data_IF_743034852600
#
_entry.id   IF_743034852600
#
_cell.length_a   1.000
_cell.length_b   1.000
_cell.length_c   1.000
_cell.angle_alpha   90.00
_cell.angle_beta   90.00
_cell.angle_gamma   90.00
#
_symmetry.space_group_name_H-M   'P 1'
#
loop_
_entity.id
_entity.type
_entity.pdbx_description
1 polymer ?
#
# COMPACT_ATOMS: atom_id res chain seq x y z
N UNK A 1 1.88 31.26 6.67
CA UNK A 1 3.11 30.10 6.49
C UNK A 1 2.04 29.17 5.27
N UNK A 2 3.14 29.35 4.61
CA UNK A 2 3.00 27.70 2.86
C UNK A 2 4.00 27.39 2.91
N UNK A 3 4.20 26.30 3.06
CA UNK A 3 5.45 25.07 3.48
C UNK A 3 4.99 23.91 2.10
N UNK A 4 5.57 23.19 0.70
CA UNK A 4 5.15 22.49 0.33
C UNK A 4 5.98 20.86 1.39
N UNK A 5 5.51 19.85 1.04
CA UNK A 5 6.13 18.67 1.85
C UNK A 5 6.19 18.30 0.77
N UNK A 6 7.03 16.71 0.47
CA UNK A 6 7.42 15.91 -0.06
C UNK A 6 6.21 14.92 -0.19
N UNK A 7 5.88 14.83 -1.39
CA UNK A 7 4.70 14.15 -1.90
C UNK A 7 4.63 13.58 -3.29
N UNK A 8 5.08 12.11 -4.00
CA UNK A 8 5.03 12.33 -5.34
C UNK A 8 3.31 11.77 -6.13
N UNK A 9 2.55 11.92 -5.43
CA UNK A 9 1.55 11.67 -5.99
C UNK A 9 0.18 12.96 -6.21
N UNK A 10 0.32 12.98 -4.61
CA UNK A 10 -0.44 14.23 -3.71
C UNK A 10 0.23 15.65 -3.79
N UNK A 11 -0.33 16.67 -4.04
CA UNK A 11 0.11 17.95 -3.47
C UNK A 11 -0.16 18.04 -1.94
N UNK A 12 0.87 18.16 -1.48
CA UNK A 12 0.48 18.61 0.33
C UNK A 12 1.73 19.68 1.00
N UNK A 13 0.67 20.56 1.61
CA UNK A 13 1.48 21.60 1.82
C UNK A 13 1.25 21.81 3.58
N UNK A 14 1.64 22.18 4.26
CA UNK A 14 1.58 22.99 5.39
C UNK A 14 1.32 23.91 5.65
N UNK A 15 0.36 24.19 6.08
CA UNK A 15 0.16 25.77 6.78
C UNK A 15 -0.50 26.01 7.89
N UNK A 16 -0.33 27.18 8.26
CA UNK A 16 -0.69 27.72 9.66
C UNK A 16 -1.82 28.69 9.11
N UNK A 17 -2.54 28.83 10.17
CA UNK A 17 -3.99 29.07 10.55
C UNK A 17 -3.56 30.83 11.17
N UNK A 18 -4.53 31.91 10.71
CA UNK A 18 -4.01 32.77 12.08
C UNK A 18 -4.05 32.93 13.10
N UNK A 19 -4.70 31.63 13.90
CA UNK A 19 -5.03 31.43 15.50
C UNK A 19 -3.70 30.60 15.88
N UNK A 20 -2.70 30.11 14.83
CA UNK A 20 -0.65 29.97 14.76
C UNK A 20 -1.05 28.06 15.08
N UNK A 21 -2.35 27.51 14.40
CA UNK A 21 -2.65 26.62 14.69
C UNK A 21 -1.97 26.06 12.77
N UNK A 22 -1.41 24.51 13.32
CA UNK A 22 -0.33 24.25 12.22
C UNK A 22 -1.26 23.08 11.87
N UNK A 23 -1.35 22.78 10.50
CA UNK A 23 -2.46 21.96 9.37
C UNK A 23 -1.62 21.50 8.33
N UNK A 24 -1.97 20.29 7.50
CA UNK A 24 -1.71 19.98 6.59
C UNK A 24 -2.78 19.68 5.63
N UNK A 25 -2.46 20.43 4.17
CA UNK A 25 -3.42 20.48 3.22
C UNK A 25 -2.97 19.32 2.34
N UNK A 26 -3.72 18.33 1.96
CA UNK A 26 -3.77 17.50 0.74
C UNK A 26 -4.58 17.76 -0.24
N UNK A 27 -3.96 17.94 -1.09
CA UNK A 27 -4.23 18.09 -2.65
C UNK A 27 -4.59 16.93 -3.36
N UNK A 28 -5.46 16.10 -3.69
CA UNK A 28 -5.71 14.57 -3.86
C UNK A 28 -5.49 14.98 -5.97
N UNK A 29 -4.63 14.12 -5.97
CA UNK A 29 -4.42 14.10 -7.36
C UNK A 29 -5.30 14.00 -8.56
N UNK A 30 -5.84 14.65 -9.50
CA UNK A 30 -7.13 14.49 -10.34
C UNK A 30 -6.87 13.73 -11.14
N UNK A 31 -8.40 12.81 -10.63
CA UNK A 31 -8.41 11.72 -11.74
C UNK A 31 -8.06 10.27 -11.00
N UNK A 32 -7.33 10.30 -9.69
CA UNK A 32 -6.90 9.24 -8.90
C UNK A 32 -8.11 8.53 -8.53
N UNK A 33 -8.93 9.17 -7.75
CA UNK A 33 -9.91 8.91 -6.59
C UNK A 33 -11.29 9.97 -7.00
N UNK A 34 -12.02 8.99 -7.28
CA UNK A 34 -13.80 9.87 -6.59
C UNK A 34 -13.71 10.14 -5.44
N UNK A 35 -14.70 11.26 -4.99
CA UNK A 35 -15.34 11.71 -4.00
C UNK A 35 -15.44 10.73 -3.24
N UNK A 36 -16.18 9.22 -3.55
CA UNK A 36 -16.82 8.48 -2.96
C UNK A 36 -15.43 7.63 -2.21
N UNK A 37 -14.19 7.62 -2.80
CA UNK A 37 -13.11 6.78 -2.57
C UNK A 37 -12.72 7.35 -1.82
N UNK A 38 -12.36 9.01 -1.60
CA UNK A 38 -11.77 9.43 -0.41
C UNK A 38 -12.21 9.65 0.87
N UNK A 39 -13.84 9.52 0.79
CA UNK A 39 -14.37 9.30 1.06
C UNK A 39 -14.80 8.22 2.17
N UNK A 40 -14.25 7.11 1.47
CA UNK A 40 -13.90 5.59 1.83
C UNK A 40 -12.87 5.67 3.20
N UNK A 41 -11.72 6.29 2.04
CA UNK A 41 -10.59 6.44 3.43
C UNK A 41 -10.54 6.86 4.50
N UNK A 42 -11.59 8.20 4.57
CA UNK A 42 -11.68 8.78 5.80
C UNK A 42 -12.33 8.38 6.51
N UNK A 43 -13.93 7.52 6.31
CA UNK A 43 -14.62 6.29 7.46
C UNK A 43 -13.98 5.43 7.83
N UNK A 44 -12.61 4.46 7.06
CA UNK A 44 -11.59 3.78 7.71
C UNK A 44 -10.93 4.77 8.76
N UNK A 45 -10.12 5.68 8.10
CA UNK A 45 -9.42 6.47 9.59
C UNK A 45 -10.56 6.71 10.59
N UNK A 46 -11.41 7.17 10.94
CA UNK A 46 -12.83 7.79 11.48
C UNK A 46 -12.86 5.74 12.86
N UNK A 47 -13.34 4.93 11.33
CA UNK A 47 -13.49 3.41 12.51
C UNK A 47 -11.93 2.84 13.14
N UNK A 48 -10.53 3.50 12.74
CA UNK A 48 -9.00 2.69 13.05
C UNK A 48 -9.28 4.04 14.76
N UNK A 49 -9.31 5.90 14.49
CA UNK A 49 -9.66 6.37 15.78
C UNK A 49 -10.64 5.82 16.68
N UNK A 50 -11.94 5.49 16.45
CA UNK A 50 -12.89 5.00 17.35
C UNK A 50 -12.55 3.77 17.96
N UNK A 51 -11.77 3.27 17.36
CA UNK A 51 -10.71 1.74 18.00
C UNK A 51 -9.54 2.58 18.95
N UNK A 52 -9.59 3.27 18.72
CA UNK A 52 -8.06 4.31 19.55
C UNK A 52 -7.03 3.74 18.96
N UNK A 53 -6.51 3.58 17.80
CA UNK A 53 -5.60 3.84 17.03
C UNK A 53 -5.32 5.12 17.03
N UNK A 54 -3.81 4.63 16.46
CA UNK A 54 -3.34 6.18 16.55
C UNK A 54 -3.26 6.66 15.27
N UNK A 55 -4.20 7.45 14.77
CA UNK A 55 -3.91 7.80 13.46
C UNK A 55 -4.17 9.15 12.97
N UNK A 56 -4.45 9.76 12.39
CA UNK A 56 -4.50 11.41 12.04
C UNK A 56 -5.35 11.61 10.96
N UNK A 57 -7.30 11.50 11.87
CA UNK A 57 -8.12 11.90 11.01
C UNK A 57 -8.51 13.77 10.11
N UNK A 58 -9.08 13.23 9.29
CA UNK A 58 -9.50 14.61 8.47
C UNK A 58 -10.04 15.57 9.63
N UNK A 59 -10.12 17.01 9.33
CA UNK A 59 -10.73 17.99 10.04
C UNK A 59 -12.40 18.08 8.88
N UNK A 60 -13.34 18.08 9.90
CA UNK A 60 -14.70 18.41 9.60
C UNK A 60 -14.60 20.44 8.54
N UNK A 61 -14.93 20.13 7.42
CA UNK A 61 -14.78 21.73 7.04
C UNK A 61 -16.57 22.26 7.14
N UNK A 62 -16.82 23.15 7.23
CA UNK A 62 -17.95 24.47 7.39
C UNK A 62 -19.34 23.49 6.90
N UNK A 63 -19.22 23.20 6.18
CA UNK A 63 -20.53 22.43 5.71
C UNK A 63 -20.83 20.74 6.32
N UNK A 64 -19.90 19.92 7.52
CA UNK A 64 -19.57 18.87 7.64
C UNK A 64 -18.81 18.09 6.96
N UNK A 65 -18.36 18.11 5.91
CA UNK A 65 -17.87 17.45 5.21
C UNK A 65 -15.82 16.85 5.67
N UNK A 66 -15.74 15.75 5.15
CA UNK A 66 -14.46 15.89 5.55
C UNK A 66 -13.54 16.31 3.96
N UNK A 67 -14.35 16.14 2.76
CA UNK A 67 -13.34 16.51 1.59
C UNK A 67 -14.08 17.19 0.99
N UNK A 68 -13.21 18.94 0.35
CA UNK A 68 -13.15 19.70 0.06
C UNK A 68 -13.15 19.76 -1.85
N UNK A 69 -13.52 21.03 -2.08
CA UNK A 69 -13.76 20.69 -3.69
C UNK A 69 -13.15 22.28 -4.40
N UNK A 70 -11.89 23.03 -5.15
CA UNK A 70 -11.85 23.21 -5.92
C UNK A 70 -11.12 23.51 -7.08
N UNK A 71 -11.95 24.27 -7.88
CA UNK A 71 -11.69 24.12 -8.78
C UNK A 71 -12.11 22.21 -9.78
N UNK A 72 -11.16 21.52 -10.20
CA UNK A 72 -11.30 20.13 -10.08
C UNK A 72 -10.60 19.45 -9.49
N UNK A 73 -10.75 20.03 -8.43
CA UNK A 73 -8.96 18.92 -7.68
C UNK A 73 -10.03 18.93 -5.99
N UNK A 74 -10.21 17.25 -5.65
CA UNK A 74 -10.28 17.30 -4.35
C UNK A 74 -9.00 17.83 -3.07
N UNK A 75 -9.79 17.75 -1.97
CA UNK A 75 -8.60 18.38 -0.73
C UNK A 75 -9.15 18.13 0.56
N UNK A 76 -8.35 17.99 1.11
CA UNK A 76 -8.62 17.64 2.80
C UNK A 76 -7.76 18.05 3.88
N UNK A 77 -7.89 18.65 4.99
CA UNK A 77 -7.38 19.27 6.09
C UNK A 77 -7.07 18.19 7.08
N UNK A 78 -6.11 18.13 7.06
CA UNK A 78 -5.51 17.18 8.31
C UNK A 78 -4.61 18.05 9.67
N UNK A 79 -5.05 17.67 10.78
CA UNK A 79 -4.01 18.33 11.73
C UNK A 79 -2.79 17.83 11.66
N UNK A 80 -1.82 18.86 12.41
CA UNK A 80 -0.01 18.19 11.69
C UNK A 80 -0.05 17.07 12.72
N UNK A 81 0.65 16.31 12.51
CA UNK A 81 1.41 15.17 13.58
C UNK A 81 3.12 15.04 13.24
N UNK A 82 3.76 15.09 14.08
CA UNK A 82 5.24 14.90 14.00
C UNK A 82 5.44 13.82 14.51
N UNK A 83 6.02 12.76 14.17
CA UNK A 83 6.82 11.54 14.96
C UNK A 83 8.44 11.45 14.20
N UNK A 84 8.88 10.50 15.08
CA UNK A 84 9.97 10.13 14.75
C UNK A 84 10.19 8.85 13.72
N UNK A 85 10.98 8.62 12.72
CA UNK A 85 10.63 7.36 11.78
C UNK A 85 10.92 6.48 12.63
N UNK A 86 10.09 4.98 12.47
CA UNK A 86 10.09 4.03 13.16
C UNK A 86 11.30 3.17 12.95
N UNK A 87 11.62 2.47 13.64
CA UNK A 87 13.20 1.63 13.50
C UNK A 87 13.11 0.41 14.56
N UNK A 88 12.73 -0.75 13.70
CA UNK A 88 13.19 -1.96 14.53
C UNK A 88 14.80 -2.17 15.20
N UNK A 89 14.33 -2.54 16.20
CA UNK A 89 15.99 -3.27 16.93
C UNK A 89 15.44 -3.73 17.99
N UNK A 90 14.24 -4.81 18.05
CA UNK A 90 14.08 -5.34 18.63
C UNK A 90 13.28 -6.47 18.59
N UNK A 91 13.33 -7.44 18.94
CA UNK A 91 11.92 -8.61 19.09
C UNK A 91 10.68 -7.76 19.39
N UNK A 92 10.53 -7.44 20.64
CA UNK A 92 9.02 -6.38 20.77
C UNK A 92 8.78 -5.91 20.24
N UNK A 93 9.44 -5.35 18.94
CA UNK A 93 9.39 -3.88 18.29
C UNK A 93 8.18 -4.79 17.02
N UNK A 94 8.34 -6.09 16.72
CA UNK A 94 7.85 -6.48 15.53
C UNK A 94 6.61 -7.03 16.38
N UNK A 95 6.37 -7.70 17.46
CA UNK A 95 5.80 -8.03 18.23
C UNK A 95 4.93 -6.78 18.48
N UNK A 96 4.81 -5.56 19.04
CA UNK A 96 4.30 -4.40 18.71
C UNK A 96 3.90 -3.80 17.27
N UNK A 97 4.02 -4.06 16.48
CA UNK A 97 4.12 -4.06 14.67
C UNK A 97 2.55 -4.46 14.60
N UNK A 98 3.00 -5.88 15.31
CA UNK A 98 1.92 -7.37 14.83
C UNK A 98 0.46 -6.54 15.95
N UNK A 99 0.71 -6.20 16.99
CA UNK A 99 -0.89 -5.89 17.95
C UNK A 99 -1.37 -4.55 16.94
N UNK A 100 -0.48 -3.24 16.58
CA UNK A 100 -0.88 -2.05 15.58
C UNK A 100 -1.93 -2.85 14.66
N UNK A 101 -1.01 -3.52 13.56
CA UNK A 101 -1.58 -4.30 12.41
C UNK A 101 -3.20 -5.09 12.97
N UNK A 102 -3.25 -6.24 13.92
CA UNK A 102 -4.40 -6.70 14.36
C UNK A 102 -5.67 -5.98 14.74
N UNK A 103 -5.05 -4.72 15.12
CA UNK A 103 -6.51 -3.60 15.59
C UNK A 103 -6.13 -2.77 14.48
N UNK A 104 -5.87 -2.46 13.43
CA UNK A 104 -6.26 -2.23 12.47
C UNK A 104 -6.98 -3.01 11.18
N UNK A 105 -6.69 -3.76 11.13
CA UNK A 105 -7.56 -5.41 10.59
C UNK A 105 -8.72 -5.41 10.78
N UNK A 106 -9.14 -5.18 12.74
CA UNK A 106 -9.88 -5.42 13.26
C UNK A 106 -11.43 -4.59 13.18
N UNK A 107 -10.49 -2.95 12.99
CA UNK A 107 -11.61 -1.94 12.42
C UNK A 107 -11.72 -2.03 10.87
N UNK A 108 -10.80 -2.49 9.93
CA UNK A 108 -11.02 -2.96 8.69
C UNK A 108 -12.41 -3.86 8.10
N UNK A 109 -12.59 -4.98 8.97
CA UNK A 109 -13.75 -5.83 8.85
C UNK A 109 -15.18 -4.92 9.09
N UNK A 110 -14.53 -4.11 9.57
CA UNK A 110 -16.13 -3.53 10.41
C UNK A 110 -17.17 -2.76 9.13
N UNK A 111 -16.81 -2.49 8.13
CA UNK A 111 -17.01 -2.02 6.20
C UNK A 111 -16.74 -2.23 5.36
N UNK A 112 -17.39 -2.40 4.21
CA UNK A 112 -16.90 -2.64 3.08
C UNK A 112 -17.10 -1.70 2.34
N UNK A 113 -15.75 -0.75 1.58
CA UNK A 113 -15.51 0.02 1.12
C UNK A 113 -16.70 0.31 -0.54
N UNK A 114 -17.40 1.33 -1.10
CA UNK A 114 -17.91 1.69 -2.27
C UNK A 114 -17.19 1.71 -3.88
N UNK A 115 -16.19 2.37 -3.44
CA UNK A 115 -15.15 2.39 -4.45
C UNK A 115 -13.81 2.15 -4.50
N UNK A 116 -13.22 1.67 -3.54
CA UNK A 116 -11.95 1.50 -3.80
C UNK A 116 -11.53 0.01 -3.76
N UNK A 117 -10.52 -0.06 -4.71
CA UNK A 117 -9.88 -1.07 -5.47
C UNK A 117 -9.57 -2.12 -4.51
N UNK A 118 -9.92 -3.57 -5.48
CA UNK A 118 -10.11 -4.90 -4.91
C UNK A 118 -8.58 -5.38 -5.34
N UNK A 119 -7.50 -5.72 -4.19
CA UNK A 119 -6.47 -6.58 -4.25
C UNK A 119 -7.01 -7.88 -4.99
N UNK A 120 -6.43 -7.74 -6.50
CA UNK A 120 -6.85 -9.13 -6.89
C UNK A 120 -5.60 -9.32 -8.05
N UNK A 121 -5.00 -10.76 -8.67
CA UNK A 121 -4.20 -11.05 -10.22
C UNK A 121 -5.58 -10.38 -11.38
N UNK A 122 -6.31 -10.76 -11.39
CA UNK A 122 -7.00 -10.87 -12.70
C UNK A 122 -8.02 -10.01 -12.56
N UNK A 123 -7.84 -8.90 -11.76
CA UNK A 123 -8.47 -7.50 -11.74
C UNK A 123 -7.63 -6.29 -11.32
N UNK A 124 -7.06 -6.12 -10.17
CA UNK A 124 -6.25 -4.73 -10.04
C UNK A 124 -5.02 -5.07 -10.51
N UNK A 125 -4.56 -5.91 -10.90
CA UNK A 125 -3.14 -6.50 -11.23
C UNK A 125 -3.12 -6.47 -13.08
N UNK A 126 -4.19 -6.54 -13.43
CA UNK A 126 -4.19 -6.96 -15.03
C UNK A 126 -4.70 -5.65 -15.43
N UNK A 127 -5.45 -4.89 -14.88
CA UNK A 127 -5.92 -3.48 -14.87
C UNK A 127 -4.42 -2.72 -14.73
N UNK A 128 -3.86 -3.06 -14.04
CA UNK A 128 -2.38 -2.16 -14.41
C UNK A 128 -1.27 -2.70 -15.26
N UNK A 129 -0.98 -3.72 -15.59
CA UNK A 129 -0.71 -4.58 -17.02
C UNK A 129 -1.39 -4.30 -18.26
N UNK A 130 -2.10 -4.18 -18.49
CA UNK A 130 -3.24 -3.30 -19.38
C UNK A 130 -3.21 -1.72 -19.68
N UNK A 131 -2.82 -1.11 -19.00
CA UNK A 131 -2.58 0.27 -18.37
C UNK A 131 -1.15 0.47 -19.23
N UNK A 132 0.31 -0.54 -18.63
CA UNK A 132 1.44 -0.71 -19.17
C UNK A 132 1.93 -0.55 -20.53
N UNK A 133 0.78 -2.09 -21.02
CA UNK A 133 0.72 -2.67 -22.12
C UNK A 133 0.34 -1.50 -23.36
N UNK A 134 -0.72 -1.11 -23.04
CA UNK A 134 -1.75 -0.53 -23.72
C UNK A 134 -0.88 1.13 -24.00
N UNK A 135 -0.63 1.57 -22.84
CA UNK A 135 -0.10 2.66 -23.10
C UNK A 135 1.84 2.66 -23.54
N UNK A 136 2.09 1.31 -24.35
CA UNK A 136 3.13 1.41 -25.38
C UNK A 136 4.66 1.75 -23.91
N UNK A 137 4.05 1.60 -22.92
CA UNK A 137 5.57 2.23 -21.99
C UNK A 137 6.37 1.09 -21.78
N UNK A 138 6.12 -0.53 -22.47
CA UNK A 138 7.53 -1.36 -22.47
C UNK A 138 8.01 -1.03 -24.23
N UNK A 139 9.44 -1.19 -23.94
CA UNK A 139 10.25 -0.99 -25.35
C UNK A 139 9.80 -2.02 -26.15
N UNK A 140 9.31 -1.85 -27.67
CA UNK A 140 9.06 -3.14 -28.62
C UNK A 140 9.92 -4.37 -28.56
N UNK A 141 11.22 -3.85 -28.48
CA UNK A 141 12.12 -5.48 -28.02
C UNK A 141 11.55 -5.89 -26.75
N UNK A 142 11.08 -5.98 -25.94
CA UNK A 142 10.98 -6.29 -24.58
C UNK A 142 9.69 -6.66 -24.08
N UNK A 143 8.68 -6.14 -25.24
CA UNK A 143 7.15 -6.39 -24.98
C UNK A 143 6.36 -7.46 -25.14
N UNK A 144 6.75 -8.46 -26.26
CA UNK A 144 6.52 -9.75 -26.09
C UNK A 144 6.74 -10.81 -24.78
N UNK A 145 7.94 -10.49 -24.32
CA UNK A 145 8.75 -11.05 -23.28
C UNK A 145 7.95 -10.79 -22.27
N UNK A 146 7.84 -9.37 -21.55
CA UNK A 146 7.15 -9.21 -20.56
C UNK A 146 5.65 -9.51 -20.28
N UNK A 147 5.19 -9.34 -21.27
CA UNK A 147 3.53 -10.00 -21.72
C UNK A 147 3.80 -11.54 -21.14
N UNK A 148 4.39 -12.01 -22.27
CA UNK A 148 4.23 -13.78 -22.08
C UNK A 148 4.72 -14.23 -20.67
N UNK A 149 5.82 -13.26 -19.91
CA UNK A 149 6.51 -13.92 -18.10
C UNK A 149 4.90 -13.12 -17.46
N UNK A 150 4.47 -12.12 -17.51
CA UNK A 150 3.38 -11.74 -16.43
C UNK A 150 2.32 -12.20 -17.07
N UNK A 151 2.20 -12.39 -18.02
CA UNK A 151 0.59 -13.15 -18.14
C UNK A 151 0.83 -15.10 -17.50
N UNK A 152 2.01 -15.33 -17.29
CA UNK A 152 2.09 -16.75 -16.68
C UNK A 152 2.25 -16.60 -15.21
N UNK A 153 2.73 -15.70 -14.70
CA UNK A 153 2.78 -15.34 -13.31
C UNK A 153 1.13 -14.91 -12.93
N UNK A 154 0.45 -14.28 -13.63
CA UNK A 154 -0.70 -14.01 -13.12
C UNK A 154 -2.05 -15.06 -13.05
N UNK A 155 -1.48 -15.93 -13.79
CA UNK A 155 -2.38 -17.66 -14.42
C UNK A 155 -1.60 -18.41 -13.20
N UNK A 156 -0.64 -18.25 -12.65
CA UNK A 156 -0.09 -19.21 -11.54
C UNK A 156 -0.67 -18.76 -10.33
N UNK A 157 -0.40 -17.48 -9.65
CA UNK A 157 -1.21 -16.89 -8.19
C UNK A 157 -2.35 -17.01 -8.56
N UNK A 158 -2.83 -17.02 -9.39
CA UNK A 158 -4.88 -16.77 -9.47
C UNK A 158 -5.25 -17.80 -8.63
N UNK A 159 -4.96 -18.82 -8.87
CA UNK A 159 -6.14 -19.46 -7.93
C UNK A 159 -5.74 -19.59 -6.55
N UNK A 160 -4.43 -19.48 -5.89
CA UNK A 160 -3.75 -19.17 -4.49
C UNK A 160 -4.92 -17.73 -3.36
N UNK A 161 -5.72 -17.51 -4.57
CA UNK A 161 -6.64 -16.55 -4.33
C UNK A 161 -7.97 -16.05 -4.20
N UNK A 162 -8.10 -17.71 -4.32
CA UNK A 162 -9.78 -17.94 -4.78
C UNK A 162 -9.96 -18.23 -2.89
N UNK A 163 -10.80 -17.98 -2.32
CA UNK A 163 -11.24 -18.26 -0.96
C UNK A 163 -10.60 -17.18 0.05
N UNK A 164 -10.04 -16.60 -0.34
CA UNK A 164 -8.98 -15.27 0.49
C UNK A 164 -9.80 -14.69 1.17
N UNK A 165 -9.40 -14.59 2.55
CA UNK A 165 -10.11 -13.52 2.99
C UNK A 165 -9.88 -12.00 2.88
N UNK A 166 -10.78 -11.13 2.80
CA UNK A 166 -10.76 -10.11 2.00
C UNK A 166 -11.45 -8.52 3.10
N UNK A 167 -10.66 -7.82 3.56
CA UNK A 167 -11.18 -6.89 4.06
C UNK A 167 -10.75 -5.59 3.96
N UNK A 168 -10.87 -4.72 4.54
CA UNK A 168 -10.11 -2.96 4.33
C UNK A 168 -9.10 -3.29 4.74
N UNK A 169 -7.73 -3.04 4.08
CA UNK A 169 -6.08 -3.07 4.39
C UNK A 169 -5.99 -1.50 4.81
N UNK A 170 -5.00 -1.06 4.73
CA UNK A 170 -4.05 0.25 4.52
C UNK A 170 -3.54 -0.01 3.27
N UNK A 171 -2.84 -0.74 2.44
CA UNK A 171 -2.51 -1.30 1.40
C UNK A 171 -1.26 -0.90 1.44
N UNK A 172 -0.49 -0.09 1.92
CA UNK A 172 0.61 1.01 1.67
C UNK A 172 1.68 0.84 2.95
N UNK A 173 1.52 0.19 3.66
CA UNK A 173 1.25 0.00 5.63
C UNK A 173 3.22 -0.66 5.48
N UNK A 174 4.02 0.29 4.70
CA UNK A 174 5.67 0.58 5.37
C UNK A 174 6.09 1.26 6.80
N UNK A 175 7.20 0.79 7.10
CA UNK A 175 8.05 2.01 8.26
C UNK A 175 7.84 3.40 8.07
N UNK A 176 8.02 4.33 6.85
CA UNK A 176 8.02 4.99 6.31
C UNK A 176 6.39 5.99 7.09
N UNK A 177 5.36 4.59 7.09
CA UNK A 177 3.81 5.30 6.91
C UNK A 177 3.29 4.97 8.37
N UNK A 178 4.72 4.81 9.71
CA UNK A 178 4.50 4.18 11.04
C UNK A 178 5.64 5.19 11.76
N UNK A 179 5.31 6.88 11.75
CA UNK A 179 5.99 7.57 12.77
C UNK A 179 5.55 7.30 14.03
N UNK A 180 6.80 6.78 15.23
CA UNK A 180 6.90 6.70 16.37
C UNK A 180 6.84 8.18 17.18
N UNK A 181 5.90 8.43 18.29
CA UNK A 181 6.01 9.06 18.94
C UNK A 181 6.03 9.03 20.29
N UNK A 182 7.08 9.96 20.76
CA UNK A 182 7.61 10.01 22.46
C UNK A 182 6.01 9.49 23.33
N UNK A 183 5.72 8.48 24.15
CA UNK A 183 4.53 9.11 24.90
C UNK A 183 3.60 8.89 24.26
N UNK A 184 3.14 8.24 23.14
CA UNK A 184 2.03 8.15 22.09
C UNK A 184 1.59 6.96 21.67
N UNK A 185 3.11 6.39 21.26
CA UNK A 185 3.52 5.51 20.60
C UNK A 185 3.23 5.52 19.11
N UNK A 186 3.16 4.21 18.54
CA UNK A 186 3.24 4.20 16.88
C UNK A 186 1.83 4.70 16.41
N UNK A 187 1.94 5.65 15.47
CA UNK A 187 0.91 6.19 14.97
C UNK A 187 0.78 6.00 13.24
N UNK A 188 -0.02 5.46 13.12
CA UNK A 188 -0.18 5.21 11.05
C UNK A 188 -0.94 6.41 10.35
N UNK A 189 -0.06 6.56 9.27
CA UNK A 189 -0.43 7.45 8.14
C UNK A 189 -0.69 7.42 7.15
N UNK A 190 -1.05 7.88 5.82
CA UNK A 190 -1.05 7.85 4.55
C UNK A 190 -2.13 6.59 4.21
N UNK A 191 -3.57 6.70 4.53
CA UNK A 191 -4.15 5.65 3.79
C UNK A 191 -4.58 5.88 2.69
N UNK A 192 -4.00 6.62 1.94
CA UNK A 192 -4.49 7.12 0.10
C UNK A 192 -4.48 6.13 -0.51
N UNK A 193 -3.44 5.02 -0.07
CA UNK A 193 -3.88 3.20 -0.17
C UNK A 193 -4.55 2.19 -0.30
N UNK A 194 -5.38 3.04 0.82
CA UNK A 194 -6.63 1.44 1.33
C UNK A 194 -7.72 1.36 0.45
N UNK A 195 -7.49 -0.45 0.61
CA UNK A 195 -7.85 -1.15 -0.48
C UNK A 195 -8.74 -2.42 0.09
N UNK A 196 -9.63 -2.67 -0.62
CA UNK A 196 -9.77 -4.24 0.30
C UNK A 196 -8.82 -5.37 -0.52
N UNK A 197 -8.35 -6.43 0.53
CA UNK A 197 -7.37 -7.28 0.53
C UNK A 197 -6.84 -7.91 1.17
N UNK A 198 -6.18 -9.08 1.09
CA UNK A 198 -6.11 -9.71 1.84
C UNK A 198 -5.25 -9.38 3.22
N UNK A 199 -5.21 -9.58 4.85
CA UNK A 199 -4.29 -9.33 5.71
C UNK A 199 -3.22 -8.98 5.99
N UNK A 200 -2.81 -10.57 4.82
CA UNK A 200 -1.02 -10.30 5.28
C UNK A 200 -0.29 -9.95 4.05
N UNK A 201 -1.19 -9.19 3.02
CA UNK A 201 -0.92 -7.41 2.08
C UNK A 201 0.10 -6.88 3.30
N UNK A 202 -0.67 -6.10 4.27
CA UNK A 202 -0.06 -5.06 5.35
C UNK A 202 0.76 -5.82 5.86
N UNK A 203 0.91 -6.67 6.47
CA UNK A 203 2.13 -7.70 7.18
C UNK A 203 3.41 -7.87 6.31
N UNK A 204 3.24 -8.35 5.15
CA UNK A 204 4.80 -8.35 3.81
C UNK A 204 5.43 -7.34 4.34
N UNK A 205 4.21 -6.13 3.61
CA UNK A 205 5.26 -4.81 3.66
C UNK A 205 6.14 -4.27 4.66
N UNK A 206 6.09 -4.69 6.00
CA UNK A 206 7.21 -4.99 6.77
C UNK A 206 8.07 -5.30 6.91
N UNK A 207 8.35 -6.85 6.41
CA UNK A 207 9.20 -7.75 6.40
C UNK A 207 10.83 -6.86 5.73
N UNK A 208 11.90 -7.65 6.23
CA UNK A 208 13.22 -6.77 5.44
C UNK A 208 13.17 -7.54 4.52
N UNK A 209 12.76 -8.98 3.99
CA UNK A 209 13.18 -9.54 2.94
C UNK A 209 11.99 -10.54 2.41
N UNK A 210 12.42 -11.21 1.78
CA UNK A 210 11.17 -12.71 1.19
C UNK A 210 11.12 -13.51 2.93
N UNK A 211 9.65 -13.89 2.84
CA UNK A 211 9.16 -14.66 3.31
C UNK A 211 9.91 -16.02 4.10
N UNK A 212 10.73 -16.37 3.24
CA UNK A 212 11.41 -17.74 3.29
C UNK A 212 12.50 -17.37 4.01
N UNK A 213 13.11 -16.36 4.21
CA UNK A 213 13.94 -15.60 4.72
C UNK A 213 13.42 -14.44 6.50
N UNK A 214 12.14 -14.67 6.25
CA UNK A 214 11.69 -13.33 7.61
C UNK A 214 11.07 -14.18 8.41
N UNK A 215 11.06 -15.40 8.22
CA UNK A 215 10.38 -16.11 9.11
C UNK A 215 9.96 -15.99 10.72
N UNK A 216 11.02 -15.62 11.32
CA UNK A 216 11.10 -15.36 12.66
C UNK A 216 10.76 -13.59 12.87
N UNK A 217 10.58 -13.12 12.06
CA UNK A 217 10.22 -11.83 11.74
C UNK A 217 8.24 -11.70 11.69
N UNK A 218 7.91 -12.86 11.02
CA UNK A 218 6.59 -13.09 10.45
C UNK A 218 6.11 -14.11 11.75
N UNK A 219 6.79 -15.03 12.76
CA UNK A 219 6.09 -15.39 13.76
C UNK A 219 6.09 -14.38 15.06
N UNK A 220 7.24 -13.39 15.03
CA UNK A 220 6.72 -12.44 15.95
C UNK A 220 5.97 -11.12 15.85
N UNK A 221 5.83 -11.00 13.92
CA UNK A 221 4.16 -10.24 13.83
C UNK A 221 3.00 -10.76 14.12
N UNK A 222 3.17 -12.13 14.04
CA UNK A 222 1.93 -12.81 14.14
C UNK A 222 1.37 -12.85 15.65
N UNK A 223 2.37 -13.80 16.82
CA UNK A 223 2.47 -13.51 18.35
C UNK A 223 1.79 -11.81 18.80
N UNK A 224 1.60 -10.96 17.64
CA UNK A 224 1.43 -9.16 18.34
C UNK A 224 0.37 -9.28 17.64
N UNK A 225 -0.39 -9.94 16.20
CA UNK A 225 -1.63 -9.20 15.77
C UNK A 225 -2.52 -10.51 16.09
N UNK A 226 -1.86 -11.80 16.66
CA UNK A 226 -3.28 -12.94 17.29
C UNK A 226 -3.90 -12.35 18.72
N UNK A 227 -2.90 -10.97 18.82
CA UNK A 227 -3.16 -10.80 20.55
C UNK A 227 -4.96 -9.93 19.99
N UNK A 228 -5.30 -9.77 18.54
CA UNK A 228 -6.71 -8.81 18.47
C UNK A 228 -7.11 -9.47 17.65
N UNK A 229 -6.65 -10.06 16.64
CA UNK A 229 -7.42 -10.73 15.51
C UNK A 229 -6.60 -12.08 15.40
N UNK A 230 -7.50 -12.84 15.18
CA UNK A 230 -7.48 -14.53 14.60
C UNK A 230 -6.57 -14.23 12.98
N UNK A 231 -5.28 -14.96 12.71
CA UNK A 231 -4.79 -14.69 11.32
C UNK A 231 -4.95 -16.17 10.54
N UNK A 232 -5.19 -16.01 9.40
CA UNK A 232 -5.37 -17.26 8.57
C UNK A 232 -3.88 -17.32 8.34
N UNK A 233 -2.98 -18.50 9.09
CA UNK A 233 -1.36 -18.87 8.56
C UNK A 233 -1.47 -19.42 7.06
N UNK A 234 -2.45 -19.90 6.34
CA UNK A 234 -2.44 -20.27 4.99
C UNK A 234 -2.15 -19.09 3.83
N UNK A 235 -2.44 -17.77 4.29
CA UNK A 235 -2.26 -16.61 3.36
C UNK A 235 -1.01 -16.30 3.61
N UNK A 236 0.04 -16.79 4.53
CA UNK A 236 1.72 -16.14 4.37
C UNK A 236 1.88 -16.94 2.89
N UNK A 237 1.41 -17.97 2.10
CA UNK A 237 1.72 -18.27 0.64
C UNK A 237 1.65 -17.41 -0.46
N UNK A 238 0.56 -16.23 0.01
CA UNK A 238 0.86 -15.24 -0.68
C UNK A 238 1.27 -14.21 -0.73
N UNK A 239 2.11 -14.01 -0.08
CA UNK A 239 3.42 -12.96 0.63
C UNK A 239 3.98 -12.46 -1.16
N UNK A 240 4.92 -14.01 -1.53
CA UNK A 240 5.84 -13.51 -2.66
C UNK A 240 4.63 -13.28 -3.90
N UNK A 241 3.62 -14.04 -4.23
CA UNK A 241 2.18 -13.25 -5.10
C UNK A 241 2.08 -11.36 -4.86
N UNK A 242 1.79 -11.03 -3.87
CA UNK A 242 1.47 -10.21 -3.21
C UNK A 242 2.65 -9.36 -4.01
N UNK A 243 4.33 -9.64 -3.26
CA UNK A 243 5.37 -8.84 -3.59
C UNK A 243 5.56 -8.44 -5.77
N UNK A 244 4.89 -9.64 -6.62
CA UNK A 244 5.06 -9.67 -7.64
C UNK A 244 3.61 -8.68 -8.08
N UNK A 245 2.63 -8.75 -7.43
CA UNK A 245 1.51 -7.61 -7.84
C UNK A 245 1.74 -5.95 -7.25
N UNK A 246 2.81 -5.83 -6.19
CA UNK A 246 3.26 -4.44 -5.89
C UNK A 246 4.33 -4.16 -6.82
N UNK A 247 5.13 -5.37 -7.73
CA UNK A 247 6.16 -5.22 -8.52
C UNK A 247 5.46 -3.96 -10.02
N UNK A 248 4.07 -4.97 -10.05
CA UNK A 248 3.12 -4.26 -11.24
C UNK A 248 2.56 -2.88 -10.66
N UNK A 249 2.01 -2.96 -9.74
CA UNK A 249 1.49 -1.99 -9.02
C UNK A 249 2.59 -0.56 -9.62
N UNK A 250 3.90 -0.54 -9.15
CA UNK A 250 4.57 0.23 -9.07
C UNK A 250 5.11 0.75 -10.24
N UNK A 251 5.04 -0.34 -11.51
CA UNK A 251 5.54 -0.06 -12.91
C UNK A 251 4.47 0.95 -13.60
N UNK A 252 3.57 0.62 -13.27
CA UNK A 252 1.82 1.13 -13.66
C UNK A 252 2.06 2.56 -13.26
N UNK A 253 2.28 2.73 -11.67
CA UNK A 253 2.21 4.09 -10.56
C UNK A 253 3.47 4.79 -11.45
N UNK A 254 4.89 4.33 -11.81
CA UNK A 254 5.50 4.99 -12.42
C UNK A 254 5.15 5.56 -14.18
N UNK A 255 4.26 4.61 -14.83
CA UNK A 255 3.83 5.01 -16.58
C UNK A 255 2.91 5.83 -15.96
N UNK A 256 2.20 6.06 -14.84
CA UNK A 256 0.63 7.32 -15.14
C UNK A 256 1.82 8.79 -14.77
N UNK A 257 3.35 8.80 -14.50
CA UNK A 257 3.72 9.70 -14.20
C UNK A 257 5.00 10.19 -15.05
N UNK A 258 4.95 8.98 -16.31
CA UNK A 258 6.41 8.98 -17.02
C UNK A 258 6.53 10.44 -17.73
N UNK A 259 5.28 11.17 -17.62
CA UNK A 259 4.61 12.55 -18.50
C UNK A 259 5.20 13.46 -17.44
N UNK A 260 5.47 13.34 -16.49
CA UNK A 260 5.30 14.37 -15.51
C UNK A 260 6.87 15.09 -15.38
N UNK A 261 7.20 16.50 -15.17
CA UNK A 261 8.64 17.27 -15.53
C UNK A 261 9.15 16.40 -14.36
N UNK A 262 9.01 16.57 -13.26
CA UNK A 262 9.74 16.17 -11.68
C UNK A 262 10.02 14.47 -11.72
N UNK A 263 9.00 13.52 -12.51
CA UNK A 263 9.22 12.48 -12.69
C UNK A 263 10.46 11.67 -13.66
N UNK A 264 10.40 12.75 -14.70
CA UNK A 264 11.45 12.66 -15.81
C UNK A 264 12.77 13.03 -15.22
N UNK A 265 13.05 14.45 -14.36
CA UNK A 265 13.85 14.93 -13.68
C UNK A 265 14.41 13.36 -12.79
N UNK A 266 13.86 12.91 -12.10
CA UNK A 266 14.50 12.32 -10.78
C UNK A 266 14.60 10.62 -11.16
N UNK A 267 13.88 10.52 -12.34
CA UNK A 267 14.20 9.21 -12.91
C UNK A 267 14.09 8.89 -14.82
N UNK A 268 15.35 9.81 -14.67
CA UNK A 268 15.57 9.79 -16.38
C UNK A 268 16.14 8.02 -17.04
N UNK A 269 16.28 7.29 -16.89
CA UNK A 269 16.62 6.10 -17.08
C UNK A 269 14.93 5.02 -17.30
N UNK A 270 13.83 5.23 -16.59
CA UNK A 270 12.90 4.48 -16.62
C UNK A 270 11.98 4.58 -17.84
N UNK A 271 11.82 3.47 -18.05
CA UNK A 271 11.40 3.05 -19.49
C UNK A 271 12.36 2.55 -20.55
N UNK A 272 13.58 3.27 -20.58
CA UNK A 272 14.37 2.60 -21.13
C UNK A 272 15.25 0.90 -21.53
N UNK A 273 15.63 0.49 -22.81
CA UNK A 273 15.82 -1.20 -23.07
C UNK A 273 16.64 -1.39 -21.74
N UNK A 274 17.72 -0.46 -20.85
CA UNK A 274 18.22 -0.99 -19.94
C UNK A 274 17.35 -1.42 -18.36
N UNK A 275 16.35 -0.76 -18.34
CA UNK A 275 15.41 -0.19 -17.26
C UNK A 275 14.78 -1.76 -17.58
N UNK A 276 13.97 -1.92 -18.81
CA UNK A 276 13.14 -2.89 -18.82
C UNK A 276 13.62 -4.21 -19.00
N UNK A 277 14.87 -4.29 -19.11
CA UNK A 277 15.96 -5.73 -19.38
C UNK A 277 15.87 -5.72 -17.80
N UNK A 278 16.42 -4.86 -16.57
CA UNK A 278 16.47 -5.46 -15.41
C UNK A 278 15.05 -5.66 -14.87
N UNK A 279 14.07 -4.91 -15.62
CA UNK A 279 12.78 -5.56 -14.62
C UNK A 279 12.09 -6.78 -15.15
N UNK A 280 12.10 -7.04 -16.66
CA UNK A 280 11.89 -8.66 -16.72
C UNK A 280 13.07 -9.83 -15.84
N UNK A 281 14.49 -9.07 -15.80
CA UNK A 281 15.10 -10.29 -14.69
C UNK A 281 14.63 -9.98 -13.62
N UNK A 282 14.20 -9.09 -13.05
CA UNK A 282 13.64 -8.69 -11.31
C UNK A 282 12.46 -9.74 -11.34
N UNK A 283 11.46 -9.55 -12.17
CA UNK A 283 9.94 -10.03 -12.39
C UNK A 283 10.19 -11.53 -12.64
N UNK A 284 11.08 -12.36 -13.54
CA UNK A 284 11.82 -13.79 -13.46
C UNK A 284 11.91 -14.44 -12.42
N UNK A 285 12.63 -13.56 -11.62
CA UNK A 285 13.37 -13.60 -10.13
C UNK A 285 12.40 -14.00 -9.07
N UNK A 286 11.40 -13.10 -8.92
CA UNK A 286 10.38 -13.37 -8.67
C UNK A 286 9.30 -14.69 -8.81
N UNK A 287 9.36 -14.84 -10.19
CA UNK A 287 8.44 -15.94 -10.36
C UNK A 287 9.18 -17.05 -9.87
N UNK A 288 10.49 -17.01 -10.08
CA UNK A 288 11.30 -18.59 -9.24
C UNK A 288 11.12 -18.83 -7.98
N UNK A 289 11.04 -17.51 -7.05
CA UNK A 289 10.36 -17.60 -5.98
C UNK A 289 9.45 -17.52 -5.31
N UNK A 290 8.14 -17.01 -6.01
CA UNK A 290 7.08 -17.91 -5.90
C UNK A 290 6.66 -19.08 -6.28
N UNK A 291 7.26 -19.85 -7.13
CA UNK A 291 7.27 -21.41 -7.75
C UNK A 291 7.67 -21.92 -6.17
N UNK A 292 8.88 -22.01 -5.72
CA UNK A 292 9.94 -22.65 -4.60
C UNK A 292 8.73 -22.43 -3.27
N UNK A 293 8.14 -21.29 -3.39
CA UNK A 293 7.50 -21.25 -1.97
C UNK A 293 6.37 -22.07 -2.38
N UNK A 294 5.35 -22.58 -3.48
CA UNK A 294 4.65 -23.21 -3.68
C UNK A 294 4.58 -24.90 -3.43
N UNK A 295 6.20 -24.82 -3.96
CA UNK A 295 6.91 -26.18 -3.70
C UNK A 295 6.64 -26.63 -2.55
N UNK A 296 7.34 -26.07 -1.62
CA UNK A 296 7.40 -26.33 -0.51
C UNK A 296 6.09 -26.36 0.58
N UNK A 297 5.03 -25.74 0.30
CA UNK A 297 3.88 -25.67 0.99
C UNK A 297 2.59 -26.90 0.53
N UNK A 298 2.92 -27.42 -0.58
CA UNK A 298 2.37 -28.88 -1.18
C UNK A 298 3.35 -29.86 -0.42
N UNK A 299 4.15 -29.82 -0.30
CA UNK A 299 5.42 -30.63 0.57
C UNK A 299 4.66 -31.08 2.31
N UNK A 300 4.47 -29.96 2.67
CA UNK A 300 4.07 -29.93 4.13
C UNK A 300 3.06 -29.11 4.59
N UNK A 301 1.46 -30.17 3.49
CA UNK A 301 0.24 -29.58 4.28
C UNK A 301 0.15 -29.46 5.64
N UNK A 302 0.07 -28.63 6.75
CA UNK A 302 -0.25 -28.68 7.72
C UNK A 302 -1.94 -29.07 8.14
#
# INVERSE_FOLDING_TARGET
LTMPLPSYINRVYEIQTRAGERLIVKFYRPRRWSRNAIEDEHRFLADCAQAEIPVVCPLELSDGSTVGKTDNTFFALFPKRSGREFEVNADEDWTRLGRLVGRIHLAGERRTPKERVTLHPKKSTRDDLDYIIRGEFVTPEHRAVFEDLTERIVESISPLFEGAELIRIHGDLHRGNLPDRPGEGLMVIDFDDMMIGPPVHDLWLLLPDHAGRSRREIDLLLDGYEQFREFDHSSIRLIEPLRFMRIIYYLAWCARQANDYDFRANHPDWGGENFWQKEILDLNHQYQVIMEVQDDYQLDPA
#
